data_IF_421696881699
#
_entry.id   IF_421696881699
#
_cell.length_a   1.000
_cell.length_b   1.000
_cell.length_c   1.000
_cell.angle_alpha   90.00
_cell.angle_beta   90.00
_cell.angle_gamma   90.00
#
_symmetry.space_group_name_H-M   'P 1'
#
loop_
_entity.id
_entity.type
_entity.pdbx_description
1 polymer ?
#
# COMPACT_ATOMS: atom_id res chain seq x y z
N UNK A 1 0.79 30.13 -34.45
CA UNK A 1 2.05 29.19 -33.62
C UNK A 1 2.19 27.73 -34.06
N UNK A 2 3.33 27.96 -34.60
CA UNK A 2 3.76 25.80 -34.61
C UNK A 2 4.19 25.65 -33.19
N UNK A 3 2.88 24.11 -33.34
CA UNK A 3 3.15 23.28 -32.37
C UNK A 3 3.77 21.83 -32.69
N UNK A 4 5.76 22.06 -32.53
CA UNK A 4 6.34 20.71 -33.13
C UNK A 4 5.79 19.83 -32.40
N UNK A 5 6.13 18.46 -32.94
CA UNK A 5 5.26 17.19 -32.10
C UNK A 5 7.11 17.27 -31.59
N UNK A 6 6.34 16.30 -30.73
CA UNK A 6 7.43 16.08 -29.36
C UNK A 6 7.45 14.42 -29.42
N UNK A 7 9.15 14.35 -30.12
CA UNK A 7 9.72 12.88 -30.20
C UNK A 7 9.65 12.13 -28.96
N UNK A 8 9.23 10.80 -28.51
CA UNK A 8 8.71 10.77 -27.56
C UNK A 8 10.21 9.81 -26.82
N UNK A 9 10.96 9.50 -27.88
CA UNK A 9 12.67 8.63 -27.34
C UNK A 9 13.08 9.89 -26.76
N UNK A 10 13.21 11.16 -26.99
CA UNK A 10 13.91 11.97 -26.01
C UNK A 10 13.72 12.30 -25.05
N UNK A 11 12.11 11.69 -24.23
CA UNK A 11 11.47 12.05 -22.79
C UNK A 11 12.45 11.00 -22.22
N UNK A 12 13.26 11.69 -20.98
CA UNK A 12 13.64 10.67 -19.59
C UNK A 12 12.60 10.18 -19.04
N UNK A 13 13.80 8.50 -19.76
CA UNK A 13 12.60 7.27 -19.24
C UNK A 13 12.12 7.33 -17.94
N UNK A 14 10.57 6.97 -17.25
CA UNK A 14 10.79 6.72 -15.76
C UNK A 14 10.66 5.95 -15.56
N UNK A 15 11.69 4.72 -15.69
CA UNK A 15 12.14 3.51 -15.12
C UNK A 15 13.69 4.24 -14.62
N UNK A 16 14.58 5.13 -15.43
CA UNK A 16 15.90 5.02 -15.05
C UNK A 16 15.49 6.28 -13.50
N UNK A 17 14.63 6.33 -13.43
CA UNK A 17 14.59 6.96 -11.54
C UNK A 17 14.75 6.18 -10.32
N UNK A 18 15.93 6.62 -9.89
CA UNK A 18 15.86 5.98 -8.33
C UNK A 18 14.91 6.09 -7.53
N UNK A 19 14.44 4.95 -7.52
CA UNK A 19 13.59 4.96 -6.11
C UNK A 19 13.47 4.99 -4.58
N UNK A 20 13.52 5.23 -3.78
CA UNK A 20 13.87 5.46 -2.32
C UNK A 20 12.88 4.41 -2.11
N UNK A 21 13.26 2.85 -1.23
CA UNK A 21 12.20 2.64 -0.39
C UNK A 21 11.21 2.65 0.70
N UNK A 22 10.76 2.40 1.06
CA UNK A 22 9.96 2.89 2.50
C UNK A 22 10.46 1.20 3.21
N UNK A 23 9.83 2.12 4.78
CA UNK A 23 10.28 1.64 5.61
C UNK A 23 10.33 0.26 5.88
N UNK A 24 11.37 -1.00 6.13
CA UNK A 24 10.81 -2.95 6.10
C UNK A 24 9.81 -2.68 7.21
N UNK A 25 9.84 -2.00 8.69
CA UNK A 25 9.03 -2.03 9.44
C UNK A 25 7.97 -1.79 8.97
N UNK A 26 7.13 -1.15 7.94
CA UNK A 26 6.28 -1.26 7.24
C UNK A 26 5.54 -2.56 6.84
N UNK A 27 7.13 -3.44 5.82
CA UNK A 27 6.06 -4.52 5.39
C UNK A 27 5.93 -5.68 6.56
N UNK A 28 6.28 -5.46 7.80
CA UNK A 28 5.94 -6.47 8.82
C UNK A 28 5.11 -6.37 9.41
N UNK A 29 4.12 -4.78 9.67
CA UNK A 29 3.44 -4.67 10.04
C UNK A 29 2.23 -5.21 9.09
N UNK A 30 2.10 -4.74 7.91
CA UNK A 30 1.24 -5.06 6.70
C UNK A 30 1.43 -6.71 7.14
N UNK A 31 2.32 -7.52 6.33
CA UNK A 31 2.09 -8.81 7.10
C UNK A 31 1.51 -9.35 8.28
N UNK A 32 2.01 -8.58 9.53
CA UNK A 32 1.63 -9.21 10.95
C UNK A 32 -0.05 -8.85 10.24
N UNK A 33 -0.97 -7.92 10.11
CA UNK A 33 -2.22 -7.18 9.97
C UNK A 33 -2.83 -8.52 9.04
N UNK A 34 -2.08 -8.60 7.93
CA UNK A 34 -2.62 -9.71 7.36
C UNK A 34 -2.82 -10.91 7.84
N UNK A 35 -2.33 -11.59 8.67
CA UNK A 35 -1.89 -12.73 9.09
C UNK A 35 -2.77 -12.75 10.03
N UNK A 36 -3.23 -12.47 11.06
CA UNK A 36 -4.15 -11.63 11.99
C UNK A 36 -5.79 -11.32 11.01
N UNK A 37 -5.61 -11.09 9.95
CA UNK A 37 -6.96 -11.05 9.35
C UNK A 37 -7.54 -12.24 8.96
N UNK A 38 -6.64 -12.98 8.30
CA UNK A 38 -6.41 -14.67 8.11
C UNK A 38 -6.96 -15.34 8.62
N UNK A 39 -6.45 -14.88 9.91
CA UNK A 39 -6.24 -16.03 11.19
C UNK A 39 -8.12 -15.90 11.63
N UNK A 40 -8.08 -14.71 11.78
CA UNK A 40 -9.67 -14.24 11.95
C UNK A 40 -11.16 -14.63 11.61
N UNK A 41 -10.24 -14.58 10.08
CA UNK A 41 -11.39 -15.08 8.83
C UNK A 41 -11.48 -16.52 8.66
N UNK A 42 -10.56 -17.57 8.72
CA UNK A 42 -10.46 -19.14 9.06
C UNK A 42 -10.88 -19.32 10.39
N UNK A 43 -10.73 -18.81 11.47
CA UNK A 43 -11.75 -18.93 12.82
C UNK A 43 -13.17 -18.97 12.32
N UNK A 44 -13.59 -17.57 12.15
CA UNK A 44 -14.93 -16.97 11.84
C UNK A 44 -15.46 -18.28 10.18
N UNK A 45 -14.62 -19.13 9.41
CA UNK A 45 -14.82 -20.04 8.46
C UNK A 45 -15.27 -21.30 9.24
N UNK A 46 -14.62 -21.68 10.40
CA UNK A 46 -14.23 -22.90 10.77
C UNK A 46 -15.18 -23.24 12.38
N UNK A 47 -15.84 -22.28 12.99
CA UNK A 47 -16.70 -21.95 13.99
C UNK A 47 -17.54 -22.37 13.77
N UNK A 48 -18.50 -22.19 12.71
CA UNK A 48 -20.21 -23.00 12.55
C UNK A 48 -19.54 -25.17 12.60
N UNK A 49 -18.55 -25.13 11.92
CA UNK A 49 -17.99 -26.50 11.87
C UNK A 49 -17.75 -27.61 13.41
N UNK A 50 -16.99 -26.45 14.24
CA UNK A 50 -16.46 -27.12 15.37
C UNK A 50 -17.66 -27.08 16.23
N UNK A 51 -18.49 -25.73 16.35
CA UNK A 51 -19.80 -25.60 16.78
C UNK A 51 -20.46 -27.08 17.31
N UNK A 52 -21.03 -27.19 15.50
CA UNK A 52 -21.41 -28.33 15.25
C UNK A 52 -21.09 -29.77 15.54
N UNK A 53 -20.03 -29.95 15.64
CA UNK A 53 -18.78 -31.21 15.75
C UNK A 53 -18.68 -31.51 17.17
N UNK A 54 -18.64 -30.58 17.89
CA UNK A 54 -18.64 -29.90 19.73
C UNK A 54 -19.95 -30.16 20.35
N UNK A 55 -20.79 -29.89 19.84
CA UNK A 55 -23.05 -29.71 20.22
C UNK A 55 -23.52 -31.37 20.28
N UNK A 56 -22.28 -32.32 20.12
CA UNK A 56 -22.94 -33.81 19.56
C UNK A 56 -23.85 -34.23 18.83
N UNK A 57 -23.87 -33.26 17.74
CA UNK A 57 -24.66 -33.01 16.42
C UNK A 57 -23.91 -34.53 15.60
N UNK A 58 -24.31 -35.60 15.08
CA UNK A 58 -23.47 -36.50 14.49
C UNK A 58 -23.80 -36.83 13.42
N UNK A 59 -24.57 -36.16 12.72
CA UNK A 59 -24.67 -35.55 10.84
C UNK A 59 -24.15 -34.66 10.59
N UNK A 60 -22.82 -35.25 10.32
CA UNK A 60 -21.50 -34.51 9.50
C UNK A 60 -21.59 -34.13 8.13
N UNK A 61 -22.87 -35.05 7.42
CA UNK A 61 -22.99 -34.88 5.67
C UNK A 61 -23.11 -33.38 5.53
N UNK A 62 -24.46 -32.50 6.61
CA UNK A 62 -24.23 -30.84 6.18
C UNK A 62 -22.87 -30.41 6.13
N UNK A 63 -21.92 -30.56 6.48
CA UNK A 63 -20.41 -30.51 6.17
C UNK A 63 -19.41 -31.16 5.05
N UNK A 64 -19.73 -32.06 4.80
CA UNK A 64 -19.46 -32.05 3.61
C UNK A 64 -19.01 -31.83 2.49
N UNK A 65 -19.34 -31.09 2.12
CA UNK A 65 -19.14 -29.63 1.24
C UNK A 65 -18.29 -28.49 1.67
N UNK A 66 -17.88 -28.60 3.00
CA UNK A 66 -17.23 -27.32 3.80
C UNK A 66 -15.85 -27.10 3.06
N UNK A 67 -15.27 -27.91 2.58
CA UNK A 67 -14.20 -27.83 2.45
C UNK A 67 -13.64 -26.61 1.01
N UNK A 68 -14.66 -26.48 0.42
CA UNK A 68 -14.85 -25.49 -0.82
C UNK A 68 -15.10 -23.85 -0.33
N UNK A 69 -15.55 -23.69 0.61
CA UNK A 69 -15.10 -22.16 1.16
C UNK A 69 -12.94 -22.30 2.34
N UNK A 70 -13.34 -23.08 2.37
CA UNK A 70 -11.59 -22.86 3.23
C UNK A 70 -10.68 -23.02 2.18
N UNK A 71 -11.25 -24.00 1.02
CA UNK A 71 -9.95 -23.84 -0.49
C UNK A 71 -10.09 -22.58 -0.76
N UNK A 72 -11.19 -21.86 -1.21
CA UNK A 72 -11.47 -20.59 -1.94
C UNK A 72 -10.79 -19.37 -0.91
N UNK A 73 -10.50 -19.78 0.06
CA UNK A 73 -10.09 -18.58 1.65
C UNK A 73 -8.73 -18.64 1.25
N UNK A 74 -8.03 -20.17 1.41
CA UNK A 74 -6.95 -20.33 1.16
C UNK A 74 -6.11 -19.99 -0.33
N UNK A 75 -6.81 -19.95 -1.32
CA UNK A 75 -6.26 -19.24 -2.36
C UNK A 75 -6.78 -17.81 -2.46
N UNK A 76 -7.46 -17.31 -1.72
CA UNK A 76 -7.45 -15.81 -1.75
C UNK A 76 -6.56 -15.29 -0.54
N UNK A 77 -5.99 -16.16 -0.13
CA UNK A 77 -4.82 -15.16 0.94
C UNK A 77 -3.47 -15.30 0.53
N UNK A 78 -3.37 -16.62 -0.31
CA UNK A 78 -2.18 -16.74 -0.76
C UNK A 78 -2.09 -15.81 -2.28
N UNK A 79 -3.13 -14.95 -3.05
CA UNK A 79 -3.12 -14.18 -3.67
C UNK A 79 -2.71 -12.70 -2.69
N UNK A 80 -3.28 -12.59 -2.02
CA UNK A 80 -2.90 -11.78 -1.27
C UNK A 80 -1.64 -10.87 -0.76
N UNK A 81 -1.26 -12.30 -0.49
CA UNK A 81 -0.48 -12.56 0.66
C UNK A 81 1.18 -12.58 0.10
N UNK A 82 0.72 -12.64 -1.23
CA UNK A 82 1.90 -12.44 -2.49
C UNK A 82 1.70 -10.95 -3.08
N UNK A 83 0.61 -10.64 -3.28
CA UNK A 83 0.35 -8.84 -3.39
C UNK A 83 1.54 -7.86 -2.83
N UNK A 84 0.88 -8.66 -0.97
CA UNK A 84 1.98 -7.78 0.19
C UNK A 84 3.35 -8.20 0.14
N UNK A 85 4.04 -9.37 -0.10
CA UNK A 85 4.94 -9.72 -0.34
C UNK A 85 5.80 -9.22 -1.09
N UNK A 86 5.55 -9.74 -2.56
CA UNK A 86 5.92 -9.11 -3.74
C UNK A 86 6.08 -7.65 -4.33
N UNK A 87 4.42 -7.27 -3.86
CA UNK A 87 4.38 -5.43 -4.02
C UNK A 87 4.86 -4.56 -2.60
N UNK A 88 5.25 -5.07 -2.02
CA UNK A 88 6.22 -4.55 -0.91
C UNK A 88 7.63 -3.82 -1.55
N UNK A 89 8.43 -5.03 -2.23
CA UNK A 89 9.56 -4.41 -3.23
C UNK A 89 9.70 -3.38 -4.40
N UNK A 90 8.20 -3.29 -4.79
CA UNK A 90 8.02 -2.24 -5.88
C UNK A 90 7.87 -0.88 -5.20
N UNK A 91 7.26 -1.02 -3.66
CA UNK A 91 6.67 0.21 -3.52
C UNK A 91 8.14 1.46 -2.87
N UNK A 92 8.05 2.19 -3.20
CA UNK A 92 8.95 3.44 -3.15
C UNK A 92 8.58 4.65 -3.83
N UNK A 93 9.27 5.96 -3.51
CA UNK A 93 9.37 7.34 -3.80
C UNK A 93 10.17 8.04 -4.51
N UNK A 94 10.23 8.96 -4.82
CA UNK A 94 11.02 9.72 -6.09
C UNK A 94 11.13 10.99 -5.75
N UNK A 95 11.63 11.45 -5.21
CA UNK A 95 11.69 13.13 -5.45
C UNK A 95 12.95 13.87 -6.43
N UNK A 96 11.88 14.64 -7.22
CA UNK A 96 12.98 15.30 -8.00
C UNK A 96 12.77 16.73 -8.38
N UNK A 97 13.74 17.57 -8.70
CA UNK A 97 13.31 19.22 -8.32
C UNK A 97 11.74 19.56 -8.53
N UNK A 98 11.07 19.05 -9.75
CA UNK A 98 9.50 20.03 -10.19
C UNK A 98 8.64 18.96 -9.39
N UNK A 99 9.00 17.63 -9.04
CA UNK A 99 7.67 16.71 -8.79
C UNK A 99 8.22 15.78 -7.91
N UNK A 100 7.15 15.22 -7.20
CA UNK A 100 7.40 13.86 -6.38
C UNK A 100 6.31 12.66 -7.39
N UNK A 101 7.31 11.30 -7.44
CA UNK A 101 6.70 10.71 -7.53
C UNK A 101 6.23 9.25 -6.90
N UNK A 102 6.00 8.47 -6.64
CA UNK A 102 5.35 7.30 -5.61
C UNK A 102 4.74 5.97 -6.32
N UNK A 103 5.33 5.04 -6.29
CA UNK A 103 5.15 3.81 -6.69
C UNK A 103 4.51 2.65 -6.00
N UNK A 104 3.39 1.99 -6.20
CA UNK A 104 3.08 0.84 -5.24
C UNK A 104 2.52 -0.48 -6.57
N UNK A 105 2.69 -1.49 -5.78
CA UNK A 105 1.70 -2.54 -6.28
C UNK A 105 2.84 -3.77 -7.17
N UNK A 106 2.54 -4.75 -7.07
CA UNK A 106 2.71 -6.06 -8.00
C UNK A 106 1.91 -6.38 -8.88
N UNK A 107 0.95 -6.81 -8.95
CA UNK A 107 -0.19 -7.10 -9.21
C UNK A 107 -0.69 -6.32 -10.11
N UNK A 108 -1.55 -5.12 -9.17
CA UNK A 108 -1.96 -4.09 -9.37
C UNK A 108 -1.26 -2.46 -8.92
N UNK A 109 -0.44 -2.24 -10.48
CA UNK A 109 0.69 -1.68 -10.48
C UNK A 109 -0.01 0.13 -10.23
N UNK A 110 0.07 0.86 -9.07
CA UNK A 110 0.31 2.04 -9.59
C UNK A 110 1.67 2.89 -9.55
N UNK A 111 1.95 4.18 -10.30
CA UNK A 111 2.25 5.16 -9.91
C UNK A 111 1.88 6.51 -10.30
N UNK A 112 2.20 7.17 -9.14
CA UNK A 112 1.14 8.47 -9.38
C UNK A 112 2.78 9.95 -8.96
N UNK A 113 2.69 10.76 -9.71
CA UNK A 113 3.58 12.12 -10.28
C UNK A 113 2.76 13.14 -9.67
N UNK A 114 3.35 13.58 -8.85
CA UNK A 114 2.56 15.16 -8.07
C UNK A 114 3.26 16.05 -8.24
N UNK A 115 3.70 17.03 -9.08
CA UNK A 115 4.19 18.30 -9.46
C UNK A 115 4.34 19.35 -8.25
N UNK A 116 5.17 19.71 -7.80
CA UNK A 116 5.22 20.75 -6.49
C UNK A 116 4.34 21.95 -6.38
N UNK A 117 4.06 22.68 -7.72
CA UNK A 117 3.49 23.54 -7.65
C UNK A 117 2.20 23.30 -7.80
N UNK A 118 1.24 21.99 -7.74
CA UNK A 118 0.06 21.19 -7.68
C UNK A 118 -0.20 21.34 -6.06
N UNK A 119 0.66 21.12 -5.15
CA UNK A 119 0.71 20.64 -3.91
C UNK A 119 -0.21 21.71 -3.34
N UNK A 120 -1.08 21.75 -2.41
CA UNK A 120 -1.72 22.60 -1.24
C UNK A 120 -1.59 23.03 -0.02
N UNK A 121 -1.20 21.70 0.54
CA UNK A 121 -0.73 21.30 2.06
C UNK A 121 -0.27 19.49 2.23
N UNK A 122 0.89 19.39 3.04
CA UNK A 122 1.14 18.07 3.11
C UNK A 122 0.83 17.74 4.40
N UNK A 123 0.19 16.62 4.81
CA UNK A 123 -0.64 15.85 6.27
C UNK A 123 0.81 15.07 6.67
N UNK A 124 1.26 14.38 7.92
CA UNK A 124 1.42 13.27 8.45
C UNK A 124 0.77 12.78 9.23
N UNK A 125 0.07 11.74 9.12
CA UNK A 125 -0.62 10.77 9.79
C UNK A 125 -0.20 9.37 10.21
N UNK A 126 -0.87 9.39 11.70
CA UNK A 126 0.02 7.88 12.18
C UNK A 126 -1.30 7.11 12.97
N UNK A 127 -1.71 5.75 12.39
CA UNK A 127 -2.54 5.27 12.97
C UNK A 127 -2.23 4.56 14.37
N UNK A 128 -2.67 3.61 15.08
CA UNK A 128 -2.51 3.11 16.30
C UNK A 128 -0.84 2.25 16.13
N UNK A 129 -1.25 1.07 15.36
CA UNK A 129 -0.01 0.27 15.30
C UNK A 129 1.06 1.05 14.41
N UNK A 130 0.74 1.93 13.37
CA UNK A 130 1.90 2.72 12.97
C UNK A 130 3.22 3.34 13.64
N UNK A 131 2.46 3.95 15.01
CA UNK A 131 3.29 5.00 16.26
C UNK A 131 3.42 3.94 16.80
N UNK A 132 2.99 3.07 16.83
CA UNK A 132 4.28 1.70 17.63
C UNK A 132 5.35 0.97 17.10
N UNK A 133 5.40 1.28 15.72
CA UNK A 133 6.54 0.61 15.39
C UNK A 133 7.13 2.28 14.78
N UNK A 134 7.06 3.31 14.96
CA UNK A 134 7.26 4.66 14.85
C UNK A 134 7.33 4.94 13.08
N UNK A 135 6.14 4.34 12.99
CA UNK A 135 5.92 4.74 10.95
C UNK A 135 4.87 5.94 10.85
N UNK A 136 5.14 6.70 9.69
CA UNK A 136 4.58 7.68 9.38
C UNK A 136 3.77 7.55 7.92
N UNK A 137 2.92 8.14 7.64
CA UNK A 137 2.39 8.44 6.22
C UNK A 137 2.29 10.16 5.70
N UNK A 138 2.70 9.98 4.87
CA UNK A 138 2.32 11.49 4.60
C UNK A 138 1.57 11.54 3.34
N UNK A 139 0.56 12.31 3.41
CA UNK A 139 -0.33 12.51 2.80
C UNK A 139 0.03 14.17 1.93
N UNK A 140 -0.31 14.12 0.55
CA UNK A 140 0.18 15.29 -0.06
C UNK A 140 -1.56 15.51 -0.86
N UNK A 141 -1.71 16.93 -0.51
CA UNK A 141 -3.35 17.29 -1.63
C UNK A 141 -3.10 18.20 -2.01
N UNK A 142 -3.62 18.00 -3.34
CA UNK A 142 -3.58 18.69 -4.57
C UNK A 142 -4.91 19.79 -5.09
N UNK A 143 -4.43 20.87 -5.64
CA UNK A 143 -5.36 21.81 -5.93
C UNK A 143 -6.13 20.76 -6.90
N UNK A 144 -8.02 20.80 -6.66
CA UNK A 144 -8.59 19.90 -7.88
C UNK A 144 -9.03 18.78 -7.07
N UNK A 145 -8.61 17.82 -6.11
CA UNK A 145 -8.62 16.74 -5.68
C UNK A 145 -8.39 15.40 -5.92
N UNK A 146 -8.33 15.66 -7.23
CA UNK A 146 -8.57 14.18 -7.88
C UNK A 146 -6.71 13.41 -8.11
N UNK A 147 -5.35 14.26 -7.64
CA UNK A 147 -4.76 13.67 -7.01
C UNK A 147 -3.80 13.53 -6.42
N UNK A 148 -4.93 13.04 -5.16
CA UNK A 148 -3.97 13.15 -3.33
C UNK A 148 -3.17 12.21 -3.75
N UNK A 149 -2.07 12.66 -2.81
CA UNK A 149 -1.02 11.17 -3.06
C UNK A 149 -0.45 11.51 -1.60
N UNK A 150 -0.58 9.49 -1.50
CA UNK A 150 -0.19 9.12 -0.20
C UNK A 150 0.67 8.41 -0.12
N UNK A 151 1.67 8.62 0.66
CA UNK A 151 3.17 7.60 0.93
C UNK A 151 2.88 7.10 2.27
N UNK A 152 2.90 5.70 2.11
CA UNK A 152 2.65 4.77 3.37
C UNK A 152 4.00 4.17 3.79
N UNK A 153 4.18 4.11 5.26
CA UNK A 153 5.31 3.65 5.85
C UNK A 153 6.62 4.09 5.66
N UNK A 154 6.38 5.52 6.13
CA UNK A 154 7.97 6.08 5.98
C UNK A 154 8.55 5.49 7.56
N UNK A 155 9.77 5.75 7.61
CA UNK A 155 10.14 6.31 8.81
C UNK A 155 10.16 7.81 9.71
N UNK A 156 9.86 7.83 10.42
CA UNK A 156 9.60 9.44 11.39
C UNK A 156 10.76 10.07 10.89
N UNK A 157 11.64 9.87 10.66
CA UNK A 157 13.09 11.11 10.20
C UNK A 157 12.93 11.04 8.59
N UNK A 158 12.57 9.98 7.79
CA UNK A 158 12.20 10.17 6.60
C UNK A 158 10.94 11.50 6.36
N UNK A 159 9.93 11.22 6.99
CA UNK A 159 9.19 11.75 7.04
C UNK A 159 8.63 12.93 7.29
N UNK A 160 9.48 13.62 8.08
CA UNK A 160 10.10 14.80 8.31
C UNK A 160 10.94 15.47 6.91
N UNK A 161 11.95 14.76 6.75
CA UNK A 161 12.66 15.21 6.14
C UNK A 161 12.08 15.67 4.74
N UNK A 162 11.10 14.68 4.24
CA UNK A 162 10.30 14.86 2.69
C UNK A 162 9.01 15.88 3.04
N UNK A 163 8.84 15.88 4.68
CA UNK A 163 7.52 16.69 4.21
C UNK A 163 8.47 18.29 4.40
N UNK A 164 9.53 18.30 4.74
CA UNK A 164 10.05 19.79 4.77
C UNK A 164 10.64 20.17 3.26
N UNK A 165 11.74 18.99 2.16
CA UNK A 165 11.46 19.20 0.83
C UNK A 165 10.57 19.63 0.45
N UNK A 166 9.38 19.47 0.87
CA UNK A 166 7.92 19.52 -0.14
C UNK A 166 7.68 20.95 0.47
N UNK A 167 7.41 21.40 1.79
CA UNK A 167 7.25 22.69 2.21
C UNK A 167 8.05 23.88 1.24
N UNK A 168 9.70 23.36 1.30
CA UNK A 168 10.21 24.89 0.85
C UNK A 168 10.30 24.67 -1.05
N UNK A 169 9.72 23.47 -1.44
CA UNK A 169 9.70 23.42 -3.03
C UNK A 169 8.27 24.03 -3.44
N UNK A 170 7.41 24.21 -2.46
CA UNK A 170 5.95 24.53 -2.49
C UNK A 170 5.88 25.91 -2.35
N UNK A 171 6.57 26.55 -1.67
CA UNK A 171 6.80 28.01 -1.44
C UNK A 171 7.54 28.96 -2.40
N UNK A 172 8.01 28.36 -3.59
CA UNK A 172 8.81 28.37 -4.31
C UNK A 172 8.04 29.14 -5.78
#
# INVERSE_FOLDING_TARGET
MVNPEINLSDLPDVEAVTFLPVSEKYRTMRLALWGTVQLLLLAALLSPYLLYRFGGEEDLAAFSQWWWPVAAQAVLATLWGLEEWKGFQRRGYAVRDRDITYRTGWLFRSTTTVPFGMIQHSELSQGPVSRMMGLNHLKIFTAGGSGNLRIAGLAEEDAQTLRSVIEARTRR
#
